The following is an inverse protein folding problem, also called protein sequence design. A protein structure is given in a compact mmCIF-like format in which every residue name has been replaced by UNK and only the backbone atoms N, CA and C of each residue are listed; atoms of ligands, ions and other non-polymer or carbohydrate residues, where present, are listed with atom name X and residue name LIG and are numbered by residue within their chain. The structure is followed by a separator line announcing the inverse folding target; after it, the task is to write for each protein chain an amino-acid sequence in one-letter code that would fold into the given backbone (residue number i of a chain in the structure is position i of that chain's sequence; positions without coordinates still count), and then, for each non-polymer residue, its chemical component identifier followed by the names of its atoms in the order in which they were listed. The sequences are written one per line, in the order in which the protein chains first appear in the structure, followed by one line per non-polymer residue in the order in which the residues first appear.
data_IF_575571213201
#
_entry.id   IF_575571213201
#
_cell.length_a   1.000
_cell.length_b   1.000
_cell.length_c   1.000
_cell.angle_alpha   90.00
_cell.angle_beta   90.00
_cell.angle_gamma   90.00
#
_symmetry.space_group_name_H-M   'P 1'
#
loop_
_entity.id
_entity.type
_entity.pdbx_description
1 polymer ?
#
# COMPACT_ATOMS: atom_id res chain seq x y z
N UNK A 1 -8.50 1.16 15.60
CA UNK A 1 -9.40 1.28 14.42
C UNK A 1 -8.16 2.41 13.61
N UNK A 2 -7.67 2.13 12.25
CA UNK A 2 -6.75 2.47 11.57
C UNK A 2 -8.12 3.55 10.36
N UNK A 3 -7.49 4.81 10.28
CA UNK A 3 -8.16 5.61 9.35
C UNK A 3 -7.08 6.01 7.83
N UNK A 4 -7.21 5.65 6.98
CA UNK A 4 -6.07 6.37 6.09
C UNK A 4 -6.88 7.32 4.94
N UNK A 5 -6.04 8.36 4.84
CA UNK A 5 -6.22 9.52 4.25
C UNK A 5 -5.65 9.45 3.17
N UNK A 6 -6.32 9.10 1.65
CA UNK A 6 -5.44 8.01 0.72
C UNK A 6 -6.02 9.89 -0.58
N UNK A 7 -4.62 9.75 -1.08
CA UNK A 7 -4.71 10.67 -2.44
C UNK A 7 -4.36 10.40 -3.86
N UNK A 8 -4.26 11.12 -4.76
CA UNK A 8 -3.39 10.90 -5.81
C UNK A 8 -3.08 12.41 -6.85
N UNK A 9 -1.99 12.42 -6.76
CA UNK A 9 -1.63 13.47 -7.35
C UNK A 9 -0.92 14.25 -8.70
N UNK A 10 -0.97 12.57 -9.61
CA UNK A 10 0.04 12.56 -10.77
C UNK A 10 -1.32 13.09 -12.13
N UNK A 11 -1.16 13.55 -13.14
CA UNK A 11 -2.27 13.29 -14.01
C UNK A 11 -2.18 12.26 -14.78
N UNK A 12 -2.87 11.95 -15.65
CA UNK A 12 -3.11 10.94 -16.91
C UNK A 12 -1.78 11.05 -18.04
N UNK A 13 -2.09 12.82 -18.38
CA UNK A 13 -0.69 13.57 -19.31
C UNK A 13 0.42 12.99 -18.30
N UNK A 14 0.59 12.82 -17.91
CA UNK A 14 2.09 12.24 -17.16
C UNK A 14 2.39 10.80 -16.73
N UNK A 15 1.45 9.80 -16.97
CA UNK A 15 1.58 8.83 -16.73
C UNK A 15 0.44 7.80 -15.73
N UNK A 16 0.13 8.68 -15.10
CA UNK A 16 -0.77 7.86 -13.67
C UNK A 16 -2.14 6.97 -14.75
N UNK A 17 -2.81 6.55 -13.69
CA UNK A 17 -4.17 5.67 -13.78
C UNK A 17 -4.86 6.17 -13.72
N UNK A 18 -5.13 7.69 -12.84
CA UNK A 18 -6.03 8.38 -12.39
C UNK A 18 -7.17 9.45 -12.76
N UNK A 19 -8.12 9.75 -12.70
CA UNK A 19 -8.70 10.01 -13.80
C UNK A 19 -8.45 11.78 -12.96
N UNK A 20 -8.09 13.01 -14.00
CA UNK A 20 -7.70 14.49 -13.53
C UNK A 20 -9.25 14.94 -12.77
N UNK A 21 -10.54 14.55 -12.59
CA UNK A 21 -11.13 15.15 -11.77
C UNK A 21 -11.05 14.22 -10.15
N UNK A 22 -9.93 13.36 -10.27
CA UNK A 22 -10.11 12.56 -8.57
C UNK A 22 -8.48 12.80 -8.12
N UNK A 23 -7.91 14.10 -8.73
CA UNK A 23 -6.39 14.54 -8.45
C UNK A 23 -6.73 16.21 -7.61
N UNK A 24 -5.42 16.10 -6.73
CA UNK A 24 -5.26 17.14 -5.98
C UNK A 24 -3.80 17.21 -5.57
N UNK A 25 -3.44 18.52 -5.77
CA UNK A 25 -2.31 19.15 -5.37
C UNK A 25 -1.17 18.38 -3.89
N UNK A 26 0.13 18.26 -4.25
CA UNK A 26 0.83 17.30 -2.99
C UNK A 26 0.60 18.53 -1.74
N UNK A 27 0.29 20.11 -1.94
CA UNK A 27 -0.05 20.76 -0.82
C UNK A 27 -1.24 20.17 -0.27
N UNK A 28 -2.30 20.03 -0.98
CA UNK A 28 -3.13 19.95 -0.31
C UNK A 28 -3.78 18.51 0.58
N UNK A 29 -2.84 17.63 -0.22
CA UNK A 29 -3.03 16.19 0.23
C UNK A 29 -1.99 16.44 1.58
N UNK A 30 -1.17 17.05 1.96
CA UNK A 30 -0.16 17.06 3.40
C UNK A 30 -0.89 17.99 3.88
N UNK A 31 -1.42 19.06 3.59
CA UNK A 31 -1.94 19.84 4.69
C UNK A 31 -3.29 19.43 5.05
N UNK A 32 -3.77 18.25 4.41
CA UNK A 32 -4.86 18.07 4.77
C UNK A 32 -4.89 16.76 5.69
N UNK A 33 -3.90 15.83 5.28
CA UNK A 33 -3.31 14.55 6.28
C UNK A 33 -2.98 15.47 7.14
N UNK A 34 -2.46 16.27 7.64
CA UNK A 34 -1.64 17.18 9.08
C UNK A 34 -2.66 17.42 9.71
N UNK A 35 -3.68 18.22 9.19
CA UNK A 35 -5.25 18.69 9.75
C UNK A 35 -5.88 17.35 10.35
N UNK A 36 -5.88 16.69 9.46
CA UNK A 36 -6.74 14.76 10.09
C UNK A 36 -5.98 14.12 11.27
N UNK A 37 -5.13 14.28 11.16
CA UNK A 37 -3.73 13.91 12.19
C UNK A 37 -4.16 14.78 13.52
N UNK A 38 -3.32 16.25 13.60
CA UNK A 38 -3.95 17.22 14.75
C UNK A 38 -5.81 16.93 15.32
N UNK A 39 -6.68 16.59 14.45
CA UNK A 39 -7.88 16.71 14.68
C UNK A 39 -8.38 15.66 15.63
N UNK A 40 -8.34 14.38 14.56
CA UNK A 40 -8.41 13.03 15.09
C UNK A 40 -7.67 12.07 15.81
N UNK A 41 -6.25 11.81 15.61
CA UNK A 41 -5.50 11.32 15.36
C UNK A 41 -5.33 11.22 17.71
N UNK A 42 -5.12 10.02 18.14
CA UNK A 42 -4.98 9.34 19.68
C UNK A 42 -3.98 8.31 19.70
N UNK A 43 -2.84 8.56 19.62
CA UNK A 43 -1.93 7.72 20.09
C UNK A 43 -2.32 6.58 21.63
N UNK A 44 -3.08 6.99 22.19
CA UNK A 44 -3.46 6.61 23.37
C UNK A 44 -3.77 4.63 23.02
N UNK A 45 -3.12 3.75 23.97
CA UNK A 45 -3.37 2.23 23.79
C UNK A 45 -4.84 2.26 23.72
N UNK A 46 -5.49 1.48 23.26
CA UNK A 46 -6.53 1.10 22.70
C UNK A 46 -7.62 1.89 21.98
N UNK A 47 -6.94 3.21 21.62
CA UNK A 47 -7.42 4.51 21.05
C UNK A 47 -7.86 3.88 19.70
N UNK A 48 -9.70 3.89 18.99
CA UNK A 48 -10.09 4.06 17.69
C UNK A 48 -9.97 4.72 16.90
N UNK A 49 -9.09 5.75 17.26
CA UNK A 49 -8.21 6.98 16.54
C UNK A 49 -7.52 7.14 16.16
N UNK A 50 -6.74 6.06 15.23
CA UNK A 50 -5.44 6.35 14.15
C UNK A 50 -5.85 6.87 13.17
N UNK A 51 -5.15 7.95 12.53
CA UNK A 51 -5.07 8.41 11.02
C UNK A 51 -3.54 7.85 11.24
N UNK A 52 -3.95 7.55 9.06
CA UNK A 52 -2.71 6.85 8.48
C UNK A 52 -2.72 7.89 7.28
N UNK A 53 -1.13 8.07 7.03
CA UNK A 53 -0.84 9.52 5.86
C UNK A 53 -0.77 7.96 4.83
N UNK A 54 -1.63 8.26 3.92
CA UNK A 54 -1.96 6.87 2.74
C UNK A 54 -1.64 7.39 1.21
N UNK A 55 -0.91 8.44 0.49
CA UNK A 55 -0.57 8.46 -0.99
C UNK A 55 -0.89 7.02 -1.72
N UNK A 56 -1.84 7.47 -2.88
CA UNK A 56 -2.57 6.36 -3.35
C UNK A 56 -1.32 5.04 -3.76
N UNK A 57 -0.53 4.96 -4.85
CA UNK A 57 0.38 4.26 -5.46
C UNK A 57 1.42 4.85 -6.00
N UNK A 58 2.49 4.65 -5.85
CA UNK A 58 3.72 5.09 -6.22
C UNK A 58 3.58 5.79 -7.92
N UNK A 59 3.08 4.55 -8.85
CA UNK A 59 2.84 4.87 -9.91
C UNK A 59 1.72 6.14 -10.43
N UNK A 60 0.89 7.01 -9.45
CA UNK A 60 -0.04 7.57 -9.16
C UNK A 60 0.23 8.80 -8.53
N UNK A 61 1.13 9.24 -7.99
CA UNK A 61 1.53 10.19 -7.28
C UNK A 61 2.98 10.93 -7.56
N UNK A 62 3.14 12.11 -7.58
CA UNK A 62 4.66 12.68 -8.02
C UNK A 62 5.24 11.82 -6.65
N UNK A 63 6.92 11.84 -6.68
CA UNK A 63 7.74 11.61 -6.03
C UNK A 63 7.35 12.60 -4.74
N UNK A 64 7.64 13.63 -4.91
CA UNK A 64 7.54 14.71 -3.50
C UNK A 64 6.15 14.48 -2.75
N UNK A 65 4.73 14.14 -3.43
CA UNK A 65 3.94 13.47 -2.23
C UNK A 65 4.26 12.45 -1.91
N UNK A 66 5.62 11.76 -2.38
CA UNK A 66 5.26 10.38 -1.04
C UNK A 66 6.75 11.14 0.08
N UNK A 67 7.48 11.81 -0.58
CA UNK A 67 8.90 12.29 0.03
C UNK A 67 8.46 13.03 1.57
N UNK A 68 7.16 14.04 1.31
CA UNK A 68 6.39 14.77 2.38
C UNK A 68 5.29 14.00 3.03
N UNK A 69 5.10 12.59 2.76
CA UNK A 69 4.38 11.93 3.31
C UNK A 69 5.38 11.26 4.45
N UNK A 70 6.01 10.75 3.69
CA UNK A 70 7.10 10.05 5.10
C UNK A 70 7.89 10.93 6.03
N UNK A 71 7.68 12.39 5.56
CA UNK A 71 8.67 13.47 6.36
C UNK A 71 7.09 13.57 7.05
N UNK A 72 6.22 14.24 6.89
CA UNK A 72 5.23 14.41 8.20
C UNK A 72 4.47 12.69 9.02
N UNK A 73 4.73 11.67 8.38
CA UNK A 73 4.32 10.67 9.09
C UNK A 73 5.22 10.44 10.10
N UNK A 74 6.38 10.71 9.92
CA UNK A 74 7.23 10.54 10.74
C UNK A 74 7.38 11.56 11.83
N UNK A 75 7.38 12.41 11.21
CA UNK A 75 7.27 13.75 12.52
C UNK A 75 6.09 13.97 13.37
N UNK A 76 4.96 13.22 13.26
CA UNK A 76 3.75 12.97 13.33
C UNK A 76 3.22 11.67 14.53
N UNK A 77 4.49 10.74 14.38
CA UNK A 77 4.53 9.30 14.81
C UNK A 77 3.65 8.64 14.82
N UNK A 78 3.27 8.52 13.35
CA UNK A 78 1.62 7.89 12.76
C UNK A 78 2.22 7.12 11.38
N UNK A 79 1.56 6.12 11.46
CA UNK A 79 1.92 5.00 10.17
C UNK A 79 1.65 5.43 8.74
N UNK A 80 2.21 4.90 7.65
CA UNK A 80 2.21 4.70 6.53
C UNK A 80 1.65 3.74 5.88
N UNK A 81 0.97 3.98 4.84
CA UNK A 81 0.25 3.08 3.72
C UNK A 81 0.36 3.30 2.12
N UNK A 82 0.56 2.53 1.35
CA UNK A 82 0.24 2.57 -0.06
C UNK A 82 -0.43 1.16 -0.39
N UNK A 83 -0.34 1.04 -2.03
CA UNK A 83 -0.73 0.62 -3.12
C UNK A 83 0.56 -0.18 -3.79
N UNK A 84 1.39 -1.20 -3.23
CA UNK A 84 2.55 -1.97 -3.94
C UNK A 84 2.16 -3.34 -4.74
N UNK A 85 2.90 -3.54 -5.96
CA UNK A 85 3.23 -4.50 -6.41
C UNK A 85 1.52 -5.12 -6.90
N UNK A 86 1.08 -4.46 -7.24
CA UNK A 86 -0.26 -4.43 -8.70
C UNK A 86 -0.05 -4.79 -9.96
N UNK A 87 0.51 -4.35 -10.50
CA UNK A 87 1.20 -4.17 -11.93
C UNK A 87 1.34 -3.22 -12.18
N UNK A 88 1.83 -2.47 -11.49
CA UNK A 88 3.11 -1.35 -11.31
C UNK A 88 4.44 -0.92 -11.90
N UNK A 89 5.03 -2.65 -11.20
CA UNK A 89 6.37 -2.41 -11.14
C UNK A 89 7.23 -2.45 -12.56
N UNK A 90 6.39 -2.39 -13.72
CA UNK A 90 7.18 -2.17 -15.17
C UNK A 90 7.16 -0.70 -15.54
N UNK A 91 6.17 -0.28 -15.00
CA UNK A 91 5.90 1.17 -15.04
C UNK A 91 6.73 2.23 -14.42
N UNK A 92 7.14 1.50 -12.98
CA UNK A 92 8.03 2.32 -12.50
C UNK A 92 9.35 1.93 -12.50
N UNK A 93 9.68 0.59 -13.13
CA UNK A 93 11.03 0.05 -13.65
C UNK A 93 11.27 1.42 -14.98
N UNK A 94 10.17 1.48 -16.10
CA UNK A 94 10.84 2.13 -17.23
C UNK A 94 10.87 3.55 -16.76
N UNK A 95 9.78 3.86 -15.73
CA UNK A 95 9.91 5.59 -15.28
C UNK A 95 10.99 6.32 -14.80
N UNK A 96 11.08 5.86 -13.72
CA UNK A 96 12.47 5.63 -12.56
C UNK A 96 13.50 4.93 -12.81
N UNK A 97 13.83 3.83 -13.14
CA UNK A 97 15.08 3.00 -13.43
C UNK A 97 14.99 2.01 -11.84
N UNK A 98 13.56 2.01 -11.32
CA UNK A 98 13.82 0.99 -9.65
C UNK A 98 12.07 0.09 -10.07
N UNK A 99 12.16 -1.07 -9.34
CA UNK A 99 10.76 -1.20 -9.04
C UNK A 99 10.32 -0.85 -8.24
N UNK A 100 9.09 -1.16 -7.84
CA UNK A 100 7.78 -0.46 -6.94
C UNK A 100 8.66 -0.51 -5.52
N UNK A 101 9.00 -1.76 -5.05
CA UNK A 101 9.92 -1.85 -3.57
C UNK A 101 10.78 -0.79 -3.39
N UNK A 102 11.60 -1.11 -4.54
CA UNK A 102 12.91 -0.21 -4.25
C UNK A 102 12.80 1.17 -4.75
N UNK A 103 12.07 1.77 -5.55
CA UNK A 103 11.70 3.47 -5.54
C UNK A 103 11.01 3.59 -4.17
N UNK A 104 10.14 2.83 -3.32
CA UNK A 104 9.38 2.93 -2.15
C UNK A 104 10.65 3.19 -0.69
N UNK A 105 11.79 2.14 -0.81
CA UNK A 105 12.43 2.35 -0.20
C UNK A 105 14.05 3.41 -0.50
N UNK A 106 13.71 4.05 -1.67
CA UNK A 106 14.63 4.77 -2.21
C UNK A 106 14.10 6.32 -1.51
N UNK A 107 13.08 6.54 -1.42
CA UNK A 107 12.05 7.76 -0.88
C UNK A 107 12.19 7.37 0.48
N UNK A 108 12.54 6.05 1.36
CA UNK A 108 12.38 5.98 2.86
C UNK A 108 10.66 5.69 3.10
N UNK A 109 9.87 5.37 2.32
CA UNK A 109 8.62 5.16 2.52
C UNK A 109 8.70 3.69 2.68
N UNK A 110 9.34 2.86 3.68
CA UNK A 110 9.62 1.78 4.00
C UNK A 110 9.78 1.76 5.99
N UNK A 111 9.99 0.71 6.33
CA UNK A 111 10.14 0.02 7.56
C UNK A 111 8.40 -0.21 8.44
N UNK A 112 9.54 0.13 9.73
CA UNK A 112 7.92 -0.83 11.24
C UNK A 112 6.84 -0.11 11.07
N UNK A 113 6.89 1.53 10.55
CA UNK A 113 5.55 2.09 10.47
C UNK A 113 5.17 1.96 9.02
N UNK A 114 5.65 1.42 8.06
CA UNK A 114 4.71 1.31 6.78
C UNK A 114 4.07 -0.10 6.26
N UNK A 115 3.07 -0.13 6.06
CA UNK A 115 2.70 -1.67 5.31
C UNK A 115 1.91 -1.06 4.14
N UNK A 116 2.07 -2.12 3.04
CA UNK A 116 2.10 -2.03 1.64
C UNK A 116 0.66 -3.27 1.39
N UNK A 117 -0.55 -2.56 0.89
CA UNK A 117 -1.45 -3.88 0.06
C UNK A 117 -1.32 -4.55 -0.86
N UNK A 118 -1.81 -5.55 -1.26
CA UNK A 118 -1.39 -6.54 -2.44
C UNK A 118 -0.29 -7.15 -2.85
N UNK A 119 0.57 -6.39 -3.23
CA UNK A 119 2.41 -7.02 -3.12
C UNK A 119 2.04 -8.73 -4.27
N UNK A 120 1.30 -8.94 -5.01
CA UNK A 120 1.60 -9.80 -6.03
C UNK A 120 2.48 -10.42 -7.06
N UNK A 121 2.53 -9.18 -7.27
CA UNK A 121 3.92 -8.98 -8.49
C UNK A 121 5.23 -8.98 -8.44
N UNK A 122 5.60 -8.94 -7.03
CA UNK A 122 6.70 -8.72 -6.03
C UNK A 122 7.66 -10.23 -6.29
N UNK A 123 8.85 -10.21 -6.90
CA UNK A 123 9.87 -10.68 -6.42
C UNK A 123 10.00 -11.59 -5.22
N UNK A 124 11.25 -12.41 -5.37
CA UNK A 124 11.62 -12.82 -3.80
C UNK A 124 12.63 -11.98 -3.23
N UNK A 125 13.29 -11.17 -3.78
CA UNK A 125 13.93 -10.04 -3.66
C UNK A 125 13.37 -9.19 -2.32
N UNK A 126 12.11 -8.51 -3.20
CA UNK A 126 11.83 -7.20 -2.75
C UNK A 126 11.00 -7.40 -1.52
N UNK A 127 10.72 -9.11 -1.68
CA UNK A 127 10.25 -9.79 -0.38
C UNK A 127 11.60 -9.73 0.68
N UNK A 128 12.49 -10.09 0.65
CA UNK A 128 13.71 -10.23 1.39
C UNK A 128 14.18 -8.34 1.88
N UNK A 129 13.54 -7.61 0.66
CA UNK A 129 14.23 -6.03 1.76
C UNK A 129 12.92 -5.60 2.51
N UNK A 130 11.60 -6.14 2.10
CA UNK A 130 10.57 -5.70 3.12
C UNK A 130 10.46 -6.42 5.03
N UNK A 131 11.00 -7.70 4.28
CA UNK A 131 11.25 -8.49 5.82
C UNK A 131 12.65 -7.38 6.09
N UNK A 132 13.35 -7.47 5.53
CA UNK A 132 14.76 -6.45 6.42
C UNK A 132 14.19 -5.18 6.65
N UNK A 133 13.56 -4.15 6.30
CA UNK A 133 13.42 -3.41 6.72
C UNK A 133 12.08 -3.01 7.54
N UNK A 134 11.29 -4.65 7.91
CA UNK A 134 9.81 -4.67 8.29
C UNK A 134 9.06 -4.09 8.05
N UNK A 135 8.66 -3.47 7.17
CA UNK A 135 7.78 -3.40 6.21
C UNK A 135 6.35 -4.38 6.08
N UNK A 136 5.14 -4.24 6.51
CA UNK A 136 4.24 -5.49 6.76
C UNK A 136 3.27 -5.12 5.34
N UNK A 137 2.69 -6.16 5.05
CA UNK A 137 1.93 -6.72 3.95
C UNK A 137 0.31 -6.92 3.94
N UNK A 138 -0.46 -5.87 3.76
CA UNK A 138 -2.07 -6.52 4.03
C UNK A 138 -2.39 -7.10 2.74
N UNK A 139 -2.45 -8.36 2.64
CA UNK A 139 -3.02 -9.50 1.80
C UNK A 139 -4.79 -9.40 1.29
N UNK A 140 -4.57 -8.41 0.07
CA UNK A 140 -6.42 -8.69 -0.32
C UNK A 140 -6.40 -9.62 -1.77
N UNK A 141 -6.50 -10.65 -1.27
CA UNK A 141 -7.39 -12.27 -1.65
C UNK A 141 -8.22 -11.78 -3.14
N UNK A 142 -9.41 -10.75 -2.59
CA UNK A 142 -10.31 -11.22 -3.72
C UNK A 142 -9.93 -10.30 -5.01
N UNK A 143 -9.07 -8.98 -4.89
CA UNK A 143 -8.97 -8.27 -6.29
C UNK A 143 -8.22 -9.57 -6.97
N UNK A 144 -7.37 -10.50 -6.44
CA UNK A 144 -6.69 -11.10 -7.38
C UNK A 144 -7.36 -11.89 -8.94
N UNK A 145 -8.36 -12.63 -8.53
CA UNK A 145 -9.17 -13.30 -9.36
C UNK A 145 -9.96 -12.14 -10.18
N UNK A 146 -10.58 -10.95 -9.70
CA UNK A 146 -11.19 -10.34 -10.13
C UNK A 146 -10.67 -9.65 -11.81
N UNK A 147 -9.26 -9.17 -11.60
CA UNK A 147 -8.43 -8.75 -12.60
C UNK A 147 -7.21 -9.66 -12.91
N UNK A 148 -7.72 -11.12 -12.62
CA UNK A 148 -6.48 -12.10 -13.40
C UNK A 148 -5.15 -12.13 -12.71
N UNK A 149 -4.80 -11.52 -11.51
CA UNK A 149 -3.34 -11.33 -10.90
C UNK A 149 -3.11 -12.50 -10.67
N UNK A 150 -1.48 -12.40 -10.65
CA UNK A 150 -0.41 -13.72 -10.13
C UNK A 150 -1.27 -14.04 -8.49
N UNK A 151 -0.82 -15.46 -7.89
CA UNK A 151 -1.50 -15.72 -6.92
C UNK A 151 0.36 -15.26 -5.58
N UNK A 152 -0.05 -14.04 -4.48
CA UNK A 152 0.54 -13.93 -3.87
C UNK A 152 1.11 -14.90 -3.05
N UNK A 153 2.55 -14.98 -2.81
CA UNK A 153 3.66 -16.08 -2.52
C UNK A 153 3.48 -16.04 -0.68
N UNK A 154 2.07 -16.15 -0.34
CA UNK A 154 2.35 -16.21 1.11
C UNK A 154 3.02 -17.03 1.75
N UNK A 155 3.54 -18.20 1.79
CA UNK A 155 4.34 -19.56 1.78
C UNK A 155 5.83 -18.78 1.76
N UNK A 156 6.70 -17.93 0.56
CA UNK A 156 8.09 -17.32 0.89
C UNK A 156 7.66 -16.01 1.59
N UNK A 157 6.70 -15.38 1.88
CA UNK A 157 6.23 -14.06 2.73
C UNK A 157 6.59 -14.83 4.40
N UNK A 158 6.09 -15.91 4.60
CA UNK A 158 6.16 -16.43 5.99
C UNK A 158 7.67 -17.14 6.35
N UNK A 159 7.83 -17.46 4.84
CA UNK A 159 9.46 -18.36 5.37
C UNK A 159 10.56 -17.12 5.95
N UNK A 160 10.49 -15.75 4.80
CA UNK A 160 11.44 -14.72 5.20
C UNK A 160 10.78 -13.68 6.29
N UNK A 161 9.79 -13.90 6.80
CA UNK A 161 9.35 -13.68 8.36
C UNK A 161 8.55 -12.24 8.04
N UNK A 162 7.99 -12.02 7.07
CA UNK A 162 7.14 -10.68 6.60
C UNK A 162 5.81 -10.68 8.03
N UNK A 163 5.74 -9.45 7.95
CA UNK A 163 3.94 -9.44 8.91
C UNK A 163 3.36 -9.23 7.62
N UNK A 164 2.52 -10.06 7.53
CA UNK A 164 0.76 -10.13 6.80
C UNK A 164 -0.48 -10.56 7.65
N UNK A 165 -0.73 -9.42 7.09
CA UNK A 165 -2.18 -8.81 7.67
C UNK A 165 -3.26 -9.48 5.81
N UNK A 166 -4.00 -9.01 6.87
CA UNK A 166 -5.80 -9.37 5.52
C UNK A 166 -6.24 -8.52 5.16
N UNK A 167 -6.63 -8.23 3.95
CA UNK A 167 -7.62 -6.83 3.83
C UNK A 167 -8.51 -7.31 2.81
N UNK A 168 -9.85 -6.46 2.98
CA UNK A 168 -10.80 -6.84 1.65
C UNK A 168 -10.73 -6.02 0.50
N UNK A 169 -10.22 -4.86 0.55
CA UNK A 169 -10.18 -3.56 -0.30
C UNK A 169 -11.55 -2.84 -0.32
N UNK A 170 -11.43 -2.30 -1.53
CA UNK A 170 -12.60 -1.32 -1.54
C UNK A 170 -14.05 -2.47 -2.41
N UNK A 171 -15.51 -2.31 -2.36
CA UNK A 171 -16.07 -2.95 -2.95
C UNK A 171 -16.49 -2.87 -4.20
N UNK A 172 -15.66 -2.30 -4.90
CA UNK A 172 -15.23 -1.85 -6.47
C UNK A 172 -14.36 -3.08 -6.84
N UNK A 173 -13.83 -3.69 -6.09
CA UNK A 173 -12.51 -4.55 -6.58
C UNK A 173 -12.76 -5.99 -5.74
N UNK A 174 -14.05 -6.06 -5.21
CA UNK A 174 -14.08 -7.46 -3.96
C UNK A 174 -15.43 -7.68 -4.38
N UNK A 175 -16.85 -6.51 -4.69
CA UNK A 175 -18.18 -6.62 -4.72
C UNK A 175 -18.63 -6.71 -2.92
N UNK A 176 -17.93 -6.95 -2.14
CA UNK A 176 -18.32 -6.95 -0.41
C UNK A 176 -17.09 -6.43 0.38
N UNK A 177 -17.17 -6.37 1.72
CA UNK A 177 -16.67 -6.71 2.70
C UNK A 177 -16.23 -7.26 3.96
N UNK A 178 -16.04 -8.84 3.33
CA UNK A 178 -16.46 -9.63 4.27
C UNK A 178 -15.15 -10.75 4.44
N UNK A 179 -14.26 -10.04 5.61
CA UNK A 179 -13.09 -10.57 5.75
C UNK A 179 -12.95 -11.86 5.99
N UNK A 180 -14.43 -12.57 6.23
CA UNK A 180 -14.33 -13.68 6.64
C UNK A 180 -14.45 -14.53 5.26
N UNK A 181 -15.04 -13.95 4.43
CA UNK A 181 -14.57 -14.50 2.24
C UNK A 181 -13.40 -14.42 1.62
N UNK A 182 -12.43 -13.37 2.68
CA UNK A 182 -11.47 -13.10 1.95
C UNK A 182 -10.31 -14.58 2.76
N UNK A 183 -10.77 -14.89 3.91
CA UNK A 183 -9.98 -15.72 4.58
C UNK A 183 -10.39 -17.04 3.77
N UNK A 184 -11.29 -17.09 3.22
CA UNK A 184 -11.43 -18.34 2.63
C UNK A 184 -10.73 -18.55 1.44
N UNK A 185 -11.09 -17.12 0.18
CA UNK A 185 -10.13 -16.77 -1.08
C UNK A 185 -8.89 -16.82 -0.99
N UNK A 186 -8.42 -16.85 0.15
CA UNK A 186 -6.60 -16.43 0.55
C UNK A 186 -6.46 -18.45 0.51
N UNK A 187 -7.16 -19.03 1.22
CA UNK A 187 -6.88 -20.20 1.72
C UNK A 187 -7.11 -20.79 0.31
N UNK A 188 -7.97 -20.78 -1.00
CA UNK A 188 -8.44 -21.44 -2.10
C UNK A 188 -7.47 -20.86 -2.92
N UNK A 189 -7.15 -20.34 -3.13
CA UNK A 189 -5.45 -19.43 -3.73
C UNK A 189 -4.58 -19.97 -3.62
N UNK A 190 -4.12 -20.39 -2.61
CA UNK A 190 -3.11 -21.18 -1.75
C UNK A 190 -2.99 -22.98 -2.35
N UNK A 191 -4.39 -22.81 -2.09
CA UNK A 191 -4.34 -24.51 -2.72
C UNK A 191 -4.39 -24.67 -3.87
N UNK A 192 -4.49 -24.06 -4.76
CA UNK A 192 -4.69 -24.19 -6.51
C UNK A 192 -2.75 -23.53 -6.66
N UNK A 193 -1.87 -23.32 -5.87
CA UNK A 193 -0.97 -22.82 -6.09
C UNK A 193 -0.13 -23.96 -5.70
N UNK A 194 -0.33 -24.97 -4.25
CA UNK A 194 -0.25 -25.78 -4.00
C UNK A 194 0.43 -27.39 -4.85
N UNK A 195 1.78 -27.05 -5.08
CA UNK A 195 2.20 -28.00 -5.89
C UNK A 195 2.72 -29.52 -4.57
#
# INVERSE_FOLDING_TARGET
FHAGRGGNTLPKSEGSTIPDAMLETTDEFIADCARLIDTYHDAGRFSMRQVVVAPCQPVNCYRETFVESVALARDRKVRMHTHVGEGESPVMQARHGLRTVDYCAEIGFSGTDAFYAHCWELTHDELRKMAASGTGVSHCPEPVYLVGAEITDIPAMSALGLSVGLGCDGAASNDNSNLMHCIHSAYMLQCLAAS
#
